data_IF_130793771957
#
_entry.id   IF_130793771957
#
_cell.length_a   1.000
_cell.length_b   1.000
_cell.length_c   1.000
_cell.angle_alpha   90.00
_cell.angle_beta   90.00
_cell.angle_gamma   90.00
#
_symmetry.space_group_name_H-M   'P 1'
#
loop_
_entity.id
_entity.type
_entity.pdbx_description
1 polymer ?
#
# COMPACT_ATOMS: atom_id res chain seq x y z
N UNK A 1 14.47 0.42 -16.73
CA UNK A 1 16.12 0.33 -17.17
C UNK A 1 16.75 -1.04 -16.51
N UNK A 2 18.20 -1.68 -17.10
CA UNK A 2 18.39 -2.75 -16.32
C UNK A 2 18.59 -2.48 -14.69
N UNK A 3 18.06 -3.08 -13.69
CA UNK A 3 17.92 -3.11 -12.02
C UNK A 3 16.86 -2.16 -11.73
N UNK A 4 15.57 -1.76 -12.85
CA UNK A 4 14.01 -1.44 -12.46
C UNK A 4 13.63 -2.55 -11.59
N UNK A 5 13.05 -2.67 -10.70
CA UNK A 5 12.33 -3.19 -9.85
C UNK A 5 10.63 -3.07 -10.51
N UNK A 6 9.63 -4.25 -11.13
CA UNK A 6 8.81 -3.91 -11.42
C UNK A 6 7.32 -4.96 -10.76
N UNK A 7 6.73 -3.69 -10.76
CA UNK A 7 5.36 -4.35 -9.85
C UNK A 7 3.97 -4.66 -11.21
N UNK A 8 3.23 -5.66 -11.50
CA UNK A 8 2.32 -5.75 -12.36
C UNK A 8 1.14 -5.57 -11.72
N UNK A 9 0.36 -5.12 -11.30
CA UNK A 9 -1.02 -4.86 -10.59
C UNK A 9 -2.44 -5.12 -11.50
N UNK A 10 -3.18 -6.38 -11.37
CA UNK A 10 -4.18 -6.36 -11.86
C UNK A 10 -5.61 -5.49 -11.28
N UNK A 11 -5.29 -4.91 -9.99
CA UNK A 11 -6.35 -4.65 -9.78
C UNK A 11 -7.65 -5.35 -9.29
N UNK A 12 -7.38 -6.53 -8.59
CA UNK A 12 -8.15 -7.83 -8.31
C UNK A 12 -8.94 -8.11 -9.34
N UNK A 13 -9.11 -7.73 -11.17
CA UNK A 13 -10.04 -7.55 -12.23
C UNK A 13 -9.71 -8.69 -13.13
N UNK A 14 -8.55 -9.59 -12.84
CA UNK A 14 -8.24 -10.62 -13.53
C UNK A 14 -9.24 -11.81 -13.11
N UNK A 15 -9.89 -13.05 -14.04
CA UNK A 15 -10.26 -14.29 -13.47
C UNK A 15 -8.79 -15.04 -13.00
N UNK A 16 -8.38 -16.30 -12.34
CA UNK A 16 -7.69 -17.26 -12.76
C UNK A 16 -6.98 -17.66 -14.03
N UNK A 17 -7.53 -17.70 -14.89
CA UNK A 17 -7.64 -18.21 -16.42
C UNK A 17 -6.77 -16.91 -16.84
N UNK A 18 -7.00 -15.66 -16.76
CA UNK A 18 -6.49 -14.09 -17.20
C UNK A 18 -5.13 -14.40 -16.40
N UNK A 19 -4.77 -14.63 -15.59
CA UNK A 19 -4.13 -14.47 -14.89
C UNK A 19 -2.81 -15.64 -14.79
N UNK A 20 -2.78 -16.56 -15.10
CA UNK A 20 -2.35 -17.28 -15.61
C UNK A 20 -1.76 -17.45 -17.04
N UNK A 21 -2.75 -17.31 -17.73
CA UNK A 21 -1.99 -16.78 -19.51
C UNK A 21 -1.18 -15.76 -19.03
N UNK A 22 -1.63 -14.24 -18.52
CA UNK A 22 -0.52 -13.38 -18.50
C UNK A 22 1.10 -13.74 -17.47
N UNK A 23 0.69 -14.63 -16.58
CA UNK A 23 2.38 -14.80 -16.06
C UNK A 23 2.12 -15.81 -16.67
N UNK A 24 2.04 -17.20 -17.42
CA UNK A 24 3.01 -17.84 -18.62
C UNK A 24 3.41 -17.01 -19.92
N UNK A 25 2.56 -15.97 -20.31
CA UNK A 25 3.57 -15.30 -21.51
C UNK A 25 4.66 -13.80 -21.59
N UNK A 26 4.85 -14.11 -20.00
CA UNK A 26 5.53 -13.35 -19.30
C UNK A 26 6.46 -13.60 -18.24
N UNK A 27 6.82 -15.28 -18.69
CA UNK A 27 7.66 -15.78 -17.86
C UNK A 27 9.20 -15.38 -17.61
N UNK A 28 9.58 -14.50 -18.98
CA UNK A 28 10.71 -14.26 -18.94
C UNK A 28 11.03 -13.22 -18.49
N UNK A 29 10.02 -12.52 -17.78
CA UNK A 29 10.47 -10.90 -17.30
C UNK A 29 10.26 -11.08 -15.56
N UNK A 30 11.38 -10.35 -15.03
CA UNK A 30 11.14 -10.20 -13.39
C UNK A 30 10.51 -9.25 -12.80
N UNK A 31 9.51 -9.61 -12.39
CA UNK A 31 8.40 -9.02 -11.69
C UNK A 31 7.51 -9.43 -10.43
N UNK A 32 7.29 -8.71 -9.54
CA UNK A 32 6.15 -9.06 -8.40
C UNK A 32 4.99 -8.89 -8.76
N UNK A 33 4.13 -10.05 -8.84
CA UNK A 33 2.58 -9.86 -9.52
C UNK A 33 1.57 -9.39 -8.07
N UNK A 34 1.35 -8.55 -8.32
CA UNK A 34 -0.02 -7.86 -7.70
C UNK A 34 -1.36 -8.23 -7.51
N UNK A 35 -2.22 -8.54 -6.47
CA UNK A 35 -3.55 -8.50 -6.58
C UNK A 35 -4.49 -9.11 -7.71
N UNK A 36 -3.91 -10.30 -8.63
CA UNK A 36 -4.21 -10.62 -9.94
C UNK A 36 -5.96 -10.88 -9.68
N UNK A 37 -6.38 -11.65 -8.94
CA UNK A 37 -7.51 -12.06 -8.70
C UNK A 37 -8.26 -11.21 -7.38
N UNK A 38 -10.04 -11.35 -7.65
CA UNK A 38 -10.56 -10.82 -6.70
C UNK A 38 -10.72 -11.28 -5.35
N UNK A 39 -10.71 -12.50 -5.25
CA UNK A 39 -10.34 -13.26 -3.97
C UNK A 39 -9.45 -14.06 -3.60
N UNK A 40 -8.68 -14.15 -2.44
CA UNK A 40 -7.58 -15.18 -1.34
C UNK A 40 -7.48 -16.45 -2.20
N UNK A 41 -8.64 -16.91 -2.45
CA UNK A 41 -8.65 -18.56 -2.94
C UNK A 41 -8.48 -18.47 -4.21
N UNK A 42 -8.78 -17.69 -5.38
CA UNK A 42 -8.51 -17.81 -6.42
C UNK A 42 -6.92 -16.86 -6.92
N UNK A 43 -6.46 -16.53 -5.86
CA UNK A 43 -5.37 -15.63 -5.88
C UNK A 43 -4.46 -16.99 -5.44
N UNK A 44 -4.81 -17.35 -4.56
CA UNK A 44 -4.07 -18.81 -4.28
C UNK A 44 -4.00 -19.99 -5.36
N UNK A 45 -4.95 -20.07 -6.05
CA UNK A 45 -5.22 -21.09 -6.97
C UNK A 45 -4.09 -20.09 -8.29
N UNK A 46 -4.10 -19.19 -8.54
CA UNK A 46 -2.56 -18.97 -9.17
C UNK A 46 -1.39 -19.10 -8.87
N UNK A 47 -1.23 -18.54 -7.11
CA UNK A 47 0.11 -18.89 -6.62
C UNK A 47 0.75 -19.87 -7.01
N UNK A 48 -0.10 -21.05 -7.00
CA UNK A 48 0.77 -22.30 -6.79
C UNK A 48 1.42 -23.00 -8.02
N UNK A 49 0.78 -22.28 -8.78
CA UNK A 49 1.65 -22.42 -10.59
C UNK A 49 2.84 -21.01 -10.96
N UNK A 50 3.05 -20.22 -9.78
CA UNK A 50 3.51 -18.62 -10.33
C UNK A 50 5.06 -18.97 -9.52
N UNK A 51 5.83 -18.93 -10.52
CA UNK A 51 7.05 -18.87 -9.91
C UNK A 51 7.94 -17.18 -9.52
N UNK A 52 6.88 -16.22 -9.92
CA UNK A 52 6.77 -15.45 -9.18
C UNK A 52 6.72 -14.43 -8.02
N UNK A 53 7.43 -13.38 -7.14
CA UNK A 53 6.69 -13.00 -6.09
C UNK A 53 5.40 -12.39 -6.32
N UNK A 54 3.97 -12.67 -4.98
CA UNK A 54 2.99 -12.49 -5.18
C UNK A 54 2.85 -11.19 -4.06
N UNK A 55 2.06 -10.30 -4.44
CA UNK A 55 1.81 -9.65 -3.02
C UNK A 55 0.11 -9.00 -3.20
N UNK A 56 -0.78 -8.97 -1.74
CA UNK A 56 -2.43 -8.81 -2.20
C UNK A 56 -2.15 -7.41 -1.91
N UNK A 57 -3.59 -7.06 -2.26
CA UNK A 57 -3.94 -5.71 -1.83
C UNK A 57 -5.32 -5.50 -1.18
N UNK A 58 -6.23 -5.44 -2.61
CA UNK A 58 -7.50 -5.86 -2.46
C UNK A 58 -7.86 -6.53 -1.11
N UNK A 59 -7.28 -7.96 -1.16
CA UNK A 59 -7.88 -8.71 -0.41
C UNK A 59 -7.47 -8.94 0.90
N UNK A 60 -6.81 -8.11 1.81
CA UNK A 60 -6.04 -7.49 3.03
C UNK A 60 -7.17 -6.22 3.35
N UNK A 61 -8.03 -6.01 3.89
CA UNK A 61 -8.70 -4.97 5.06
C UNK A 61 -8.72 -5.10 6.51
N UNK A 62 -8.53 -5.94 6.88
CA UNK A 62 -8.54 -6.40 8.56
C UNK A 62 -7.57 -7.71 9.10
N UNK A 63 -7.84 -7.64 9.87
CA UNK A 63 -6.61 -8.97 10.65
C UNK A 63 -6.64 -10.62 10.19
N UNK A 64 -7.85 -10.59 10.04
CA UNK A 64 -8.91 -12.27 9.45
C UNK A 64 -8.17 -12.27 8.41
N UNK A 65 -7.91 -11.03 7.59
CA UNK A 65 -7.75 -11.45 6.05
C UNK A 65 -6.17 -11.82 5.98
N UNK A 66 -5.46 -11.23 6.74
CA UNK A 66 -3.84 -11.37 6.99
C UNK A 66 -3.48 -12.42 6.95
N UNK A 67 -4.64 -12.72 8.87
CA UNK A 67 -4.16 -14.33 9.19
C UNK A 67 -4.92 -15.76 8.73
N UNK A 68 -5.54 -15.26 7.36
CA UNK A 68 -5.93 -16.30 6.22
C UNK A 68 -5.23 -16.36 5.30
N UNK A 69 -4.10 -15.43 4.78
CA UNK A 69 -3.12 -15.39 3.67
C UNK A 69 -2.44 -15.87 4.45
N UNK A 70 -1.70 -15.69 5.61
CA UNK A 70 -0.36 -16.06 5.81
C UNK A 70 -0.90 -17.98 6.09
N UNK A 71 -1.83 -18.44 6.61
CA UNK A 71 -2.07 -19.75 6.99
C UNK A 71 -1.77 -20.56 5.35
N UNK A 72 -2.55 -19.91 4.96
CA UNK A 72 -2.86 -20.39 3.22
C UNK A 72 -1.11 -20.20 2.65
N UNK A 73 -0.38 -19.67 2.72
CA UNK A 73 0.45 -19.19 2.10
C UNK A 73 0.51 -18.16 1.08
N UNK A 74 -0.59 -17.40 0.93
CA UNK A 74 -1.39 -17.37 -0.80
C UNK A 74 -0.25 -16.21 -0.72
N UNK A 75 0.63 -15.57 -0.42
CA UNK A 75 1.30 -14.45 -0.87
C UNK A 75 2.87 -14.23 -0.04
N UNK A 76 3.57 -13.57 -0.91
CA UNK A 76 4.84 -13.07 0.14
C UNK A 76 4.86 -11.47 0.49
N UNK A 77 4.29 -11.14 -0.09
CA UNK A 77 3.84 -10.02 0.80
C UNK A 77 2.46 -9.20 0.84
N UNK A 78 2.13 -8.04 1.40
CA UNK A 78 1.00 -7.27 1.62
C UNK A 78 1.05 -5.66 1.18
N UNK A 79 0.19 -5.08 0.27
CA UNK A 79 0.07 -3.70 0.37
C UNK A 79 -1.49 -3.21 1.28
N UNK A 80 -0.68 -2.46 2.46
CA UNK A 80 -1.64 -2.03 3.87
C UNK A 80 -2.18 -0.97 3.00
N UNK A 81 -3.33 -0.60 3.15
CA UNK A 81 -3.87 0.73 2.56
C UNK A 81 -5.08 1.50 3.91
N UNK A 82 -3.79 2.45 3.88
CA UNK A 82 -4.17 3.18 5.62
C UNK A 82 -5.74 3.38 5.23
N UNK A 83 -6.29 4.59 4.29
CA UNK A 83 -7.72 4.45 4.39
C UNK A 83 -8.69 2.90 4.54
N UNK A 84 -8.04 1.91 3.49
CA UNK A 84 -9.38 0.66 3.48
C UNK A 84 -8.82 0.22 4.77
N UNK A 85 -7.70 -0.03 5.80
CA UNK A 85 -7.85 -0.63 6.84
C UNK A 85 -8.52 0.20 8.32
N UNK A 86 -8.98 1.64 7.88
CA UNK A 86 -9.41 2.09 8.90
C UNK A 86 -8.28 3.27 9.45
N UNK A 87 -7.64 3.47 9.08
CA UNK A 87 -6.48 4.72 9.99
C UNK A 87 -5.35 4.37 10.46
N UNK A 88 -4.17 4.98 10.65
CA UNK A 88 -2.82 4.28 10.85
C UNK A 88 -2.29 4.07 11.89
N UNK A 89 -3.82 3.96 13.10
CA UNK A 89 -2.72 3.20 14.52
C UNK A 89 -3.32 1.64 13.96
N UNK A 90 -4.54 1.48 13.31
CA UNK A 90 -5.26 -0.15 12.72
C UNK A 90 -4.35 -0.57 11.80
N UNK A 91 -3.77 0.10 10.98
CA UNK A 91 -2.49 -0.51 9.67
C UNK A 91 -1.36 -0.66 10.67
N UNK A 92 -1.10 0.32 11.03
CA UNK A 92 0.39 -0.18 12.55
C UNK A 92 0.46 -1.20 12.74
N UNK A 93 -0.85 -1.61 13.75
CA UNK A 93 -0.90 -3.14 14.21
C UNK A 93 -0.83 -4.55 13.09
N UNK A 94 -1.24 -4.22 11.74
CA UNK A 94 -1.50 -5.17 10.62
C UNK A 94 0.37 -4.92 10.25
N UNK A 95 0.47 -3.89 10.08
CA UNK A 95 1.94 -4.05 9.53
C UNK A 95 3.05 -4.38 10.33
N UNK A 96 2.86 -4.54 11.88
CA UNK A 96 3.70 -5.01 12.53
C UNK A 96 3.34 -6.68 12.94
N UNK A 97 2.50 -7.29 12.81
CA UNK A 97 1.82 -8.51 12.75
C UNK A 97 2.42 -8.82 11.12
N UNK A 98 2.66 -8.19 10.45
CA UNK A 98 2.88 -9.02 8.89
C UNK A 98 4.52 -8.73 8.64
N UNK A 99 5.15 -8.38 9.18
CA UNK A 99 6.59 -7.98 10.06
C UNK A 99 7.25 -9.31 10.70
N UNK A 100 6.31 -9.42 11.18
CA UNK A 100 6.21 -10.64 13.01
C UNK A 100 6.48 -11.89 11.65
N UNK A 101 5.81 -12.01 11.12
CA UNK A 101 4.93 -13.13 9.98
C UNK A 101 6.17 -13.00 8.83
N UNK A 102 6.83 -12.63 8.92
CA UNK A 102 8.09 -12.62 7.47
C UNK A 102 7.40 -11.87 6.28
N UNK A 103 6.47 -11.01 6.07
CA UNK A 103 5.80 -10.34 5.12
C UNK A 103 6.57 -9.56 4.87
N UNK A 104 6.54 -9.27 3.15
CA UNK A 104 7.09 -8.11 2.44
C UNK A 104 5.89 -6.93 2.74
N UNK A 105 6.28 -5.74 3.17
CA UNK A 105 5.52 -4.57 3.13
C UNK A 105 5.48 -3.60 2.40
N UNK A 106 4.24 -3.21 1.44
CA UNK A 106 3.84 -1.97 1.06
C UNK A 106 2.85 -1.63 2.07
N UNK A 107 2.98 -0.17 2.63
CA UNK A 107 1.98 0.87 3.20
C UNK A 107 2.10 1.95 2.13
N UNK A 108 0.71 2.08 1.83
CA UNK A 108 -0.15 2.74 1.13
C UNK A 108 -1.16 3.58 1.34
N UNK A 109 -1.93 4.62 0.46
CA UNK A 109 -3.34 4.64 0.14
C UNK A 109 -3.83 4.34 -1.30
N UNK A 110 -5.24 4.23 -1.17
CA UNK A 110 -6.36 4.60 -2.56
C UNK A 110 -5.42 5.69 -3.29
N UNK A 111 -4.84 6.83 -2.98
CA UNK A 111 -4.59 7.89 -3.13
C UNK A 111 -5.30 9.40 -2.70
N UNK A 112 -4.64 10.01 -3.00
CA UNK A 112 -4.58 11.42 -2.13
C UNK A 112 -3.75 12.18 -2.27
N UNK A 113 -3.16 13.42 -1.08
CA UNK A 113 -2.53 14.90 -1.28
C UNK A 113 -1.40 14.42 -0.29
N UNK A 114 -1.33 15.61 0.46
CA UNK A 114 0.01 15.85 1.32
C UNK A 114 -0.44 14.65 2.72
N UNK A 115 -2.29 15.48 2.86
CA UNK A 115 -2.53 14.42 4.21
C UNK A 115 -1.91 13.14 4.39
N UNK A 116 -2.68 12.23 3.45
CA UNK A 116 -2.50 11.09 3.89
C UNK A 116 -1.17 10.65 3.24
N UNK A 117 -0.57 11.00 1.83
CA UNK A 117 0.75 10.50 1.73
C UNK A 117 1.63 10.78 2.96
N UNK A 118 1.70 12.02 3.75
CA UNK A 118 2.41 12.27 4.88
C UNK A 118 2.00 11.32 5.85
N UNK A 119 1.34 10.86 6.44
CA UNK A 119 0.75 9.75 7.28
C UNK A 119 1.23 8.31 6.65
N UNK A 120 1.06 8.06 5.28
CA UNK A 120 1.85 6.79 4.53
C UNK A 120 3.12 6.91 4.63
N UNK A 121 3.83 7.83 4.44
CA UNK A 121 5.13 8.27 4.41
C UNK A 121 6.19 7.82 5.40
N UNK A 122 5.17 8.28 6.97
CA UNK A 122 5.56 7.99 8.05
C UNK A 122 5.70 6.54 8.38
N UNK A 123 4.84 5.88 8.13
CA UNK A 123 4.21 4.64 8.54
C UNK A 123 5.07 3.96 7.92
N UNK A 124 5.47 3.87 6.89
CA UNK A 124 6.10 3.01 5.36
C UNK A 124 7.76 3.36 5.84
N UNK A 125 8.32 4.73 6.50
CA UNK A 125 9.56 4.31 7.26
C UNK A 125 9.78 3.95 8.04
N UNK A 126 8.86 3.93 8.98
CA UNK A 126 8.78 3.24 10.24
C UNK A 126 8.83 1.19 10.12
N UNK A 127 8.49 1.19 8.89
CA UNK A 127 8.92 -0.36 8.72
C UNK A 127 10.08 -0.56 8.60
N UNK A 128 10.88 -2.17 9.20
CA UNK A 128 11.75 -2.39 8.72
C UNK A 128 12.35 -2.31 7.46
N UNK A 129 13.52 -2.20 6.80
CA UNK A 129 13.82 -1.65 5.64
C UNK A 129 14.08 -3.43 4.83
N UNK A 130 14.50 -4.07 5.76
CA UNK A 130 14.65 -5.34 4.73
C UNK A 130 13.79 -6.14 4.75
N UNK A 131 12.21 -5.25 5.20
CA UNK A 131 10.66 -5.96 5.16
C UNK A 131 9.72 -5.15 4.25
N UNK A 132 10.71 -3.49 4.12
CA UNK A 132 9.54 -2.63 3.28
C UNK A 132 9.88 -3.04 1.35
N UNK A 133 8.73 -2.77 0.89
CA UNK A 133 9.31 -2.31 -0.90
C UNK A 133 9.05 -1.37 -1.41
N UNK A 134 7.95 -0.76 -1.34
CA UNK A 134 7.80 0.65 -2.23
C UNK A 134 6.70 1.74 -1.62
N UNK A 135 6.78 2.82 -2.20
CA UNK A 135 5.53 3.81 -1.59
C UNK A 135 5.51 4.53 -3.20
N UNK A 136 4.02 5.19 -3.16
CA UNK A 136 3.51 6.17 -4.46
C UNK A 136 3.61 6.96 -3.69
N UNK A 137 4.23 8.67 -3.98
CA UNK A 137 4.03 9.75 -3.90
C UNK A 137 2.33 10.44 -4.47
N UNK A 138 1.49 9.75 -3.82
CA UNK A 138 0.39 10.32 -4.31
C UNK A 138 0.16 12.28 -5.00
N UNK A 139 0.66 12.59 -3.63
CA UNK A 139 0.77 14.14 -3.81
C UNK A 139 1.20 14.93 -4.98
N UNK A 140 2.08 14.54 -5.54
CA UNK A 140 2.76 14.36 -6.82
C UNK A 140 1.65 14.60 -7.98
N UNK A 141 0.81 13.30 -8.17
CA UNK A 141 -0.40 12.84 -9.37
C UNK A 141 -1.54 14.07 -9.22
N UNK A 142 -1.47 14.52 -8.39
CA UNK A 142 -2.84 15.55 -7.94
C UNK A 142 -2.67 17.06 -8.39
N UNK A 143 -3.88 17.72 -8.77
CA UNK A 143 -3.35 19.30 -8.67
C UNK A 143 -4.06 20.13 -7.81
N UNK A 144 -4.94 18.95 -7.19
CA UNK A 144 -5.69 19.92 -5.59
C UNK A 144 -4.42 19.57 -4.55
N UNK A 145 -4.13 20.79 -3.40
CA UNK A 145 -3.61 20.06 -2.06
C UNK A 145 -4.36 20.92 -1.02
N UNK A 146 -3.79 19.57 0.08
CA UNK A 146 -4.79 19.71 1.08
C UNK A 146 -3.28 20.30 2.25
N UNK A 147 -2.17 20.38 2.00
CA UNK A 147 -1.09 21.26 2.97
C UNK A 147 -0.48 21.75 2.05
N UNK A 148 0.94 22.65 2.60
CA UNK A 148 1.78 22.69 2.37
C UNK A 148 3.13 22.22 2.85
N UNK A 149 4.07 21.86 2.14
CA UNK A 149 5.61 21.50 3.26
C UNK A 149 5.22 19.57 3.21
N UNK A 150 5.09 19.32 1.73
CA UNK A 150 4.70 17.89 1.17
C UNK A 150 5.72 16.75 1.68
N UNK A 151 5.66 15.60 1.75
CA UNK A 151 6.94 14.99 1.73
C UNK A 151 8.03 15.15 0.75
N UNK A 152 8.79 15.06 0.78
CA UNK A 152 10.22 15.48 0.01
C UNK A 152 10.61 14.23 -0.96
N UNK A 153 10.50 14.38 -2.48
CA UNK A 153 10.74 13.15 -3.34
C UNK A 153 11.93 13.74 -3.79
N UNK A 154 12.79 12.78 -3.83
CA UNK A 154 14.13 13.20 -4.91
C UNK A 154 14.27 12.06 -5.62
N UNK A 155 14.22 12.30 -6.57
CA UNK A 155 14.63 11.05 -7.51
C UNK A 155 12.99 9.92 -7.61
N UNK A 156 13.77 8.49 -7.11
CA UNK A 156 12.57 7.23 -6.93
C UNK A 156 12.50 7.49 -5.45
N UNK A 157 12.95 8.22 -5.14
CA UNK A 157 13.00 8.17 -2.94
C UNK A 157 11.66 9.46 -2.57
N UNK A 158 11.35 9.01 -1.84
CA UNK A 158 10.32 9.87 -0.94
C UNK A 158 10.79 9.31 0.79
N UNK A 159 10.93 10.85 1.33
CA UNK A 159 11.15 11.11 2.97
C UNK A 159 9.81 11.37 3.31
N UNK A 160 10.07 12.10 4.53
CA UNK A 160 8.54 12.43 5.91
C UNK A 160 9.18 13.84 5.31
N UNK A 161 7.97 15.05 5.81
CA UNK A 161 8.57 16.43 6.09
C UNK A 161 9.03 16.36 7.71
N UNK A 162 10.14 17.56 8.13
CA UNK A 162 10.92 17.52 9.60
C UNK A 162 8.99 18.48 10.16
N UNK A 163 9.47 18.23 11.38
CA UNK A 163 8.91 18.63 12.26
C UNK A 163 7.57 18.48 13.21
N UNK A 164 6.87 18.07 14.21
CA UNK A 164 6.17 17.02 14.96
C UNK A 164 4.84 16.97 13.72
N UNK A 165 4.24 15.70 14.76
CA UNK A 165 2.76 15.30 13.59
C UNK A 165 3.24 14.30 12.72
N UNK A 166 2.64 15.07 11.54
CA UNK A 166 2.66 14.91 10.50
C UNK A 166 3.72 15.50 9.40
N UNK A 167 4.44 16.86 9.96
CA UNK A 167 5.58 17.98 9.30
C UNK A 167 4.77 18.97 8.51
N UNK A 168 3.77 18.63 7.89
CA UNK A 168 2.97 19.56 6.69
C UNK A 168 2.09 20.83 7.98
N UNK A 169 1.80 21.65 6.65
CA UNK A 169 0.61 22.99 7.26
C UNK A 169 -0.19 22.46 6.57
N UNK A 170 -1.77 22.23 6.90
CA UNK A 170 -2.96 21.93 6.56
C UNK A 170 -3.20 23.49 6.16
N UNK A 171 -3.69 23.20 4.61
CA UNK A 171 -4.92 24.51 4.37
C UNK A 171 -5.85 24.60 4.12
N UNK A 172 -6.91 25.14 5.41
CA UNK A 172 -8.05 25.01 5.80
C UNK A 172 -8.83 25.04 4.90
N UNK A 173 -8.64 26.34 4.25
CA UNK A 173 -9.78 27.01 3.14
C UNK A 173 -9.73 25.97 1.62
N UNK A 174 -8.96 25.25 1.88
CA UNK A 174 -8.83 23.78 1.22
C UNK A 174 -9.95 22.84 1.44
N UNK A 175 -10.37 22.87 2.30
CA UNK A 175 -11.55 21.75 2.93
C UNK A 175 -12.57 22.44 3.41
N UNK A 176 -13.17 23.35 3.22
CA UNK A 176 -14.48 23.95 3.43
C UNK A 176 -14.85 23.90 5.02
N UNK A 177 -16.25 24.22 4.71
CA UNK A 177 -16.83 24.52 5.83
C UNK A 177 -17.15 23.02 6.66
N UNK A 178 -16.79 22.38 7.49
CA UNK A 178 -17.40 21.50 8.51
C UNK A 178 -18.44 20.64 8.14
N UNK A 179 -18.86 19.83 8.11
CA UNK A 179 -20.38 19.31 8.10
C UNK A 179 -20.82 18.78 9.45
N UNK A 180 -19.80 18.65 10.09
CA UNK A 180 -20.18 18.19 11.45
C UNK A 180 -18.82 18.21 12.57
N UNK A 181 -18.99 18.92 13.37
CA UNK A 181 -18.36 18.84 14.36
C UNK A 181 -18.24 18.52 15.71
N UNK A 182 -17.66 17.26 15.56
CA UNK A 182 -17.69 16.34 16.81
C UNK A 182 -16.42 16.85 18.32
N UNK A 183 -17.11 17.35 19.48
CA UNK A 183 -16.02 17.33 20.38
C UNK A 183 -15.89 19.10 20.43
N UNK A 184 -16.72 19.89 21.06
CA UNK A 184 -15.73 20.80 21.53
C UNK A 184 -15.53 20.18 23.03
N UNK A 185 -13.93 20.81 23.13
CA UNK A 185 -13.25 21.07 24.13
C UNK A 185 -13.18 22.47 24.65
N UNK A 186 -14.08 22.31 25.62
CA UNK A 186 -14.44 24.06 26.58
C UNK A 186 -13.01 24.00 27.07
#
# INVERSE_FOLDING_TARGET
>A
PKGTVIFCDANAGWTPFQARQFADATRSLDFTFEQPCPTIDECLSVRRSLDKPMVLDESVTRLEDLLDIHRKGAADGLTLKISRIGGVSKTRNLRDLAVDLGFMVTVEDTGGAEIDTAAMAHLSLSTPEERRLHAIAFHEWVTVKTAVKPPPVEGSRMGIPDGPGLGIDVLPERLGEPFLELGRSV
#
